data_IF_271779698641
#
_entry.id   IF_271779698641
#
_cell.length_a   1.000
_cell.length_b   1.000
_cell.length_c   1.000
_cell.angle_alpha   90.00
_cell.angle_beta   90.00
_cell.angle_gamma   90.00
#
_symmetry.space_group_name_H-M   'P 1'
#
loop_
_entity.id
_entity.type
_entity.pdbx_description
1 polymer ?
#
# COMPACT_ATOMS: atom_id res chain seq x y z
N UNK A 1 70.19 29.34 -37.05
CA UNK A 1 70.23 29.19 -35.64
C UNK A 1 68.92 30.26 -35.36
N UNK A 2 68.08 29.57 -34.01
CA UNK A 2 68.10 28.45 -33.48
C UNK A 2 66.46 28.03 -33.37
N UNK A 3 65.71 26.96 -33.90
CA UNK A 3 64.66 26.98 -33.73
C UNK A 3 63.73 26.61 -32.21
N UNK A 4 62.77 27.12 -32.59
CA UNK A 4 62.42 26.99 -30.95
C UNK A 4 60.74 25.98 -31.13
N UNK A 5 61.57 24.91 -30.12
CA UNK A 5 60.46 23.95 -30.13
C UNK A 5 58.96 24.06 -29.08
N UNK A 6 57.72 23.63 -30.06
CA UNK A 6 56.88 24.04 -29.01
C UNK A 6 56.58 22.41 -28.03
N UNK A 7 56.50 22.61 -26.85
CA UNK A 7 56.25 21.53 -26.15
C UNK A 7 54.38 21.50 -25.92
N UNK A 8 54.01 20.53 -26.96
CA UNK A 8 52.08 19.97 -26.77
C UNK A 8 52.19 19.05 -25.33
N UNK A 9 51.89 19.77 -24.63
CA UNK A 9 51.49 18.78 -23.15
C UNK A 9 50.67 17.95 -23.61
N UNK A 10 50.29 16.98 -23.94
CA UNK A 10 48.93 16.00 -23.72
C UNK A 10 48.35 15.61 -22.41
N UNK A 11 47.50 16.14 -22.06
CA UNK A 11 46.37 16.10 -21.00
C UNK A 11 45.20 14.50 -21.45
N UNK A 12 46.40 13.59 -20.17
CA UNK A 12 46.23 12.27 -20.30
C UNK A 12 44.56 12.42 -19.77
N UNK A 13 43.72 12.19 -20.42
CA UNK A 13 42.23 11.77 -20.33
C UNK A 13 42.28 10.58 -18.91
N UNK A 14 42.01 10.92 -17.41
CA UNK A 14 42.07 10.14 -16.51
C UNK A 14 40.53 8.48 -16.97
N UNK A 15 40.60 7.61 -17.00
CA UNK A 15 39.19 6.84 -17.36
C UNK A 15 38.62 7.22 -16.26
N UNK A 16 37.30 7.82 -16.20
CA UNK A 16 35.79 7.76 -15.33
C UNK A 16 36.21 6.08 -15.14
N UNK A 17 36.40 5.97 -13.85
CA UNK A 17 35.55 4.79 -13.03
C UNK A 17 34.40 4.43 -13.08
N UNK A 18 33.54 4.15 -13.38
CA UNK A 18 31.94 3.51 -13.28
C UNK A 18 31.94 3.49 -11.62
N UNK A 19 30.90 4.18 -11.34
CA UNK A 19 30.52 4.22 -10.12
C UNK A 19 30.19 2.56 -9.64
N UNK A 20 30.57 1.67 -8.63
CA UNK A 20 30.23 0.89 -8.02
C UNK A 20 28.21 0.19 -8.39
N UNK A 21 27.97 -0.51 -9.55
CA UNK A 21 26.31 -0.30 -9.14
C UNK A 21 25.94 -1.15 -8.12
N UNK A 22 24.99 -0.26 -7.04
CA UNK A 22 24.50 -1.02 -6.04
C UNK A 22 23.96 -2.28 -6.52
N UNK A 23 24.06 -3.37 -5.32
CA UNK A 23 23.78 -4.50 -5.63
C UNK A 23 22.01 -4.26 -5.75
N UNK A 24 21.63 -5.49 -6.38
CA UNK A 24 20.02 -5.69 -6.80
C UNK A 24 19.63 -5.73 -5.25
N UNK A 25 18.28 -5.26 -4.88
CA UNK A 25 17.71 -5.51 -3.76
C UNK A 25 16.96 -6.83 -4.21
N UNK A 26 17.41 -7.11 -2.58
CA UNK A 26 17.45 -8.76 -2.37
C UNK A 26 15.61 -9.03 -2.62
N UNK A 27 14.78 -10.02 -3.41
CA UNK A 27 13.35 -9.92 -3.63
C UNK A 27 13.05 -10.13 -2.03
N UNK A 28 12.28 -9.93 -1.76
CA UNK A 28 11.28 -9.64 -0.57
C UNK A 28 9.87 -10.71 -1.01
N UNK A 29 9.31 -10.90 0.26
CA UNK A 29 7.86 -11.42 0.30
C UNK A 29 6.70 -10.86 1.30
N UNK A 30 5.96 -10.43 0.68
CA UNK A 30 4.57 -10.24 1.49
C UNK A 30 4.15 -10.92 2.43
N UNK A 31 3.01 -10.62 3.47
CA UNK A 31 2.13 -11.59 3.72
C UNK A 31 1.02 -10.97 3.75
N UNK A 32 -0.02 -11.81 4.27
CA UNK A 32 -1.42 -11.15 3.90
C UNK A 32 -1.74 -11.79 5.36
N UNK A 33 -2.51 -11.03 6.55
CA UNK A 33 -2.79 -11.30 7.76
C UNK A 33 -4.44 -11.64 7.85
N UNK A 34 -5.08 -12.99 8.23
CA UNK A 34 -6.31 -13.23 8.13
C UNK A 34 -6.67 -13.89 9.35
N UNK A 35 -7.84 -13.55 10.31
CA UNK A 35 -8.21 -13.97 11.62
C UNK A 35 -9.64 -14.40 11.55
N UNK A 36 -9.67 -15.78 11.84
CA UNK A 36 -11.53 -16.60 12.07
C UNK A 36 -11.93 -16.04 13.04
N UNK A 37 -11.44 -15.01 14.16
CA UNK A 37 -12.04 -14.08 14.76
C UNK A 37 -12.00 -12.40 14.41
N UNK A 38 -12.76 -11.87 14.64
CA UNK A 38 -13.04 -10.03 14.52
C UNK A 38 -11.46 -9.30 15.63
N UNK A 39 -11.71 -8.51 15.06
CA UNK A 39 -10.26 -7.64 15.88
C UNK A 39 -11.21 -6.89 17.06
N UNK A 40 -10.30 -7.14 18.10
CA UNK A 40 -10.80 -5.73 19.21
C UNK A 40 -9.99 -4.37 19.14
N UNK A 41 -11.13 -3.10 19.01
CA UNK A 41 -10.54 -1.96 19.08
C UNK A 41 -9.51 -1.80 17.79
N UNK A 42 -8.24 -1.21 18.36
CA UNK A 42 -6.60 -0.83 17.50
C UNK A 42 -6.22 -2.10 17.34
N UNK A 43 -6.55 -3.18 17.73
CA UNK A 43 -5.00 -4.42 18.29
C UNK A 43 -5.71 -5.52 17.02
N UNK A 44 -5.84 -4.49 16.11
CA UNK A 44 -5.54 -5.31 14.10
C UNK A 44 -4.77 -6.32 14.05
N UNK A 45 -4.69 -7.41 12.86
CA UNK A 45 -3.86 -8.39 12.42
C UNK A 45 -2.93 -8.12 12.26
N UNK A 46 -2.84 -7.03 11.53
CA UNK A 46 -1.41 -6.96 11.10
C UNK A 46 -0.33 -6.52 12.00
N UNK A 47 -0.77 -6.11 13.28
CA UNK A 47 -0.06 -5.55 14.17
C UNK A 47 0.60 -7.24 14.72
N UNK A 48 0.12 -8.31 14.33
CA UNK A 48 1.28 -9.19 14.92
C UNK A 48 2.36 -9.77 14.19
N UNK A 49 2.62 -9.05 13.26
CA UNK A 49 3.86 -8.83 12.37
C UNK A 49 4.07 -7.70 11.96
N UNK A 50 4.46 -6.44 12.88
CA UNK A 50 4.45 -5.52 12.36
C UNK A 50 6.70 -4.80 12.60
N UNK A 51 6.79 -6.04 13.53
CA UNK A 51 8.37 -6.02 14.43
C UNK A 51 8.18 -5.09 15.31
N UNK A 52 6.98 -4.75 16.07
CA UNK A 52 6.99 -4.03 17.74
C UNK A 52 6.41 -5.12 18.32
N UNK A 53 7.22 -5.76 19.40
CA UNK A 53 6.27 -6.33 20.43
C UNK A 53 5.84 -5.76 21.21
N UNK A 54 5.72 -4.43 21.33
CA UNK A 54 4.55 -3.83 22.69
C UNK A 54 3.50 -3.77 21.14
N UNK A 55 3.41 -3.65 20.22
CA UNK A 55 1.75 -4.17 19.58
C UNK A 55 1.53 -5.62 19.84
N UNK A 56 0.44 -5.93 19.06
CA UNK A 56 -0.55 -7.01 18.98
C UNK A 56 -1.59 -7.29 18.55
N UNK A 57 -1.98 -7.93 17.90
CA UNK A 57 -3.59 -8.43 16.91
C UNK A 57 -4.07 -9.46 18.82
N UNK A 58 -5.44 -8.73 18.88
CA UNK A 58 -6.43 -9.28 19.91
C UNK A 58 -7.94 -9.61 19.18
N UNK A 59 -8.30 -10.69 19.53
CA UNK A 59 -9.38 -10.75 19.09
C UNK A 59 -10.56 -10.03 19.73
N UNK A 60 -11.48 -9.95 19.34
CA UNK A 60 -13.13 -9.57 19.61
C UNK A 60 -13.73 -10.76 20.20
N UNK A 61 -13.68 -10.98 21.46
CA UNK A 61 -14.16 -11.69 22.23
C UNK A 61 -13.14 -13.19 22.42
N UNK A 62 -13.73 -14.45 23.16
CA UNK A 62 -12.73 -15.50 23.38
C UNK A 62 -12.61 -16.26 22.01
N UNK A 63 -11.62 -16.98 22.48
CA UNK A 63 -10.70 -17.40 20.98
C UNK A 63 -11.73 -19.02 21.64
N UNK A 64 -12.05 -19.74 20.30
CA UNK A 64 -12.46 -21.16 20.50
C UNK A 64 -11.48 -22.19 20.08
N UNK A 65 -11.87 -23.60 20.19
CA UNK A 65 -11.07 -24.51 20.01
C UNK A 65 -11.09 -24.35 18.26
N UNK A 66 -9.31 -24.32 17.29
CA UNK A 66 -9.74 -24.15 15.92
C UNK A 66 -9.59 -22.34 15.85
N UNK A 67 -9.81 -21.73 16.42
CA UNK A 67 -9.42 -20.34 16.17
C UNK A 67 -8.32 -19.91 15.20
N UNK A 68 -7.99 -19.19 14.99
CA UNK A 68 -6.41 -18.96 14.42
C UNK A 68 -6.31 -17.65 14.07
N UNK A 69 -5.50 -16.97 13.82
CA UNK A 69 -4.54 -16.33 13.20
C UNK A 69 -3.75 -16.54 12.09
N UNK A 70 -3.65 -16.29 10.87
CA UNK A 70 -2.40 -16.99 9.48
C UNK A 70 -2.15 -15.82 8.67
N UNK A 71 -0.78 -15.89 8.64
CA UNK A 71 -0.15 -15.19 7.72
C UNK A 71 0.13 -16.16 6.48
N UNK A 72 -0.64 -15.95 5.54
CA UNK A 72 -0.32 -16.32 4.27
C UNK A 72 0.91 -15.22 3.66
N UNK A 73 1.97 -15.87 2.71
CA UNK A 73 3.10 -15.42 1.95
C UNK A 73 1.99 -15.45 0.42
N UNK A 74 3.10 -14.49 -0.32
CA UNK A 74 2.84 -13.92 -1.79
C UNK A 74 3.53 -15.20 -2.55
N UNK A 75 4.03 -15.83 -2.52
CA UNK A 75 4.86 -17.23 -2.52
C UNK A 75 5.27 -17.92 -1.43
N UNK A 76 5.68 -19.11 -1.93
CA UNK A 76 6.75 -20.40 -0.92
C UNK A 76 7.88 -19.24 -0.67
N UNK A 77 8.45 -19.68 0.87
CA UNK A 77 9.60 -19.44 1.01
C UNK A 77 10.04 -20.52 2.16
N UNK A 78 11.66 -20.44 2.16
CA UNK A 78 12.50 -21.91 3.05
C UNK A 78 12.13 -20.81 4.76
N UNK A 79 11.25 -21.39 5.11
CA UNK A 79 11.35 -20.92 6.26
C UNK A 79 12.71 -21.69 7.35
N UNK A 80 14.09 -21.11 7.71
CA UNK A 80 14.91 -21.42 8.52
C UNK A 80 14.43 -21.35 10.55
N UNK A 81 13.52 -20.70 10.24
CA UNK A 81 12.81 -20.26 12.30
C UNK A 81 11.55 -19.84 11.95
N UNK A 82 10.56 -19.67 13.11
CA UNK A 82 9.55 -19.47 13.10
C UNK A 82 8.66 -19.65 14.55
N UNK A 83 8.45 -18.15 15.08
CA UNK A 83 8.00 -18.30 16.59
C UNK A 83 7.02 -17.45 16.44
N UNK A 84 6.14 -17.54 17.83
CA UNK A 84 5.02 -16.29 17.95
C UNK A 84 4.87 -16.10 19.49
N UNK A 85 5.16 -14.82 19.89
CA UNK A 85 4.08 -14.41 21.21
C UNK A 85 3.77 -14.24 21.47
N UNK A 86 2.55 -14.99 22.14
CA UNK A 86 1.32 -15.61 22.16
C UNK A 86 0.86 -14.68 23.33
N UNK A 87 -0.45 -14.44 23.80
CA UNK A 87 -1.05 -13.89 25.11
C UNK A 87 -0.15 -12.56 25.39
N UNK A 88 -1.15 -11.73 26.73
CA UNK A 88 -0.17 -10.77 27.10
C UNK A 88 0.87 -10.77 28.10
N UNK A 89 1.80 -9.31 28.36
CA UNK A 89 2.68 -9.43 29.06
C UNK A 89 2.05 -10.22 30.55
N UNK A 90 3.33 -11.17 31.03
CA UNK A 90 2.67 -11.45 32.63
C UNK A 90 1.70 -12.78 32.31
N UNK A 91 0.75 -13.34 31.43
CA UNK A 91 0.36 -14.37 31.27
C UNK A 91 1.06 -15.86 31.34
N UNK A 92 0.82 -16.66 31.64
CA UNK A 92 1.31 -17.84 31.38
C UNK A 92 1.25 -18.52 29.74
N UNK A 93 1.45 -19.19 29.71
CA UNK A 93 1.33 -19.88 28.14
C UNK A 93 -0.45 -20.07 28.23
N UNK A 94 -1.08 -19.84 26.47
CA UNK A 94 -1.84 -20.50 26.36
C UNK A 94 -2.03 -21.62 25.71
N UNK A 95 -3.30 -22.28 25.71
CA UNK A 95 -3.16 -23.91 24.74
C UNK A 95 -3.39 -23.00 23.41
N UNK A 96 -2.32 -23.18 22.88
CA UNK A 96 -2.12 -22.31 21.18
C UNK A 96 -1.04 -23.46 20.52
N UNK A 97 -0.70 -23.46 19.31
CA UNK A 97 0.01 -24.30 18.12
C UNK A 97 0.14 -22.91 17.26
N UNK A 98 1.91 -23.07 16.96
CA UNK A 98 2.39 -22.75 16.01
C UNK A 98 2.39 -23.74 14.88
N UNK A 99 1.47 -23.28 13.63
CA UNK A 99 1.71 -24.31 12.80
C UNK A 99 2.02 -23.72 11.52
N UNK A 100 2.77 -24.62 10.56
CA UNK A 100 3.17 -23.98 9.22
C UNK A 100 2.68 -25.08 8.06
N UNK A 101 2.28 -24.00 7.12
CA UNK A 101 1.64 -24.95 5.77
C UNK A 101 2.34 -24.88 4.64
N UNK A 102 2.75 -25.75 3.69
CA UNK A 102 3.34 -25.98 2.37
C UNK A 102 2.72 -24.83 1.37
N UNK A 103 1.16 -25.16 1.24
CA UNK A 103 0.29 -25.17 0.18
C UNK A 103 -0.89 -24.10 0.65
N UNK A 104 -0.77 -23.21 1.88
CA UNK A 104 -1.42 -22.79 2.83
C UNK A 104 -3.09 -22.75 2.98
N UNK A 105 -3.23 -24.24 2.88
CA UNK A 105 -4.65 -24.87 3.11
C UNK A 105 -4.41 -26.13 3.89
N UNK A 106 -3.29 -27.02 4.40
CA UNK A 106 -2.94 -28.00 5.22
C UNK A 106 -1.81 -27.58 6.10
N UNK A 107 -1.91 -27.53 7.19
CA UNK A 107 -1.27 -27.04 7.87
C UNK A 107 -0.78 -28.42 9.54
N UNK A 108 0.81 -28.13 9.72
CA UNK A 108 1.14 -29.14 10.70
C UNK A 108 1.86 -28.74 11.93
N UNK A 109 2.01 -29.06 12.78
CA UNK A 109 2.98 -28.11 13.80
C UNK A 109 4.42 -27.34 13.19
N UNK A 110 4.75 -26.45 13.21
CA UNK A 110 5.75 -25.85 12.96
C UNK A 110 7.21 -26.32 13.96
N UNK A 111 8.18 -26.67 13.17
CA UNK A 111 9.32 -26.87 13.45
C UNK A 111 9.93 -25.60 14.61
N UNK A 112 10.73 -25.39 16.07
CA UNK A 112 11.23 -24.63 16.34
C UNK A 112 12.73 -23.96 15.37
N UNK A 113 13.28 -24.51 14.58
CA UNK A 113 14.13 -24.29 13.93
C UNK A 113 14.08 -25.38 12.26
N UNK A 114 14.48 -25.55 11.65
CA UNK A 114 14.90 -26.01 10.16
C UNK A 114 14.31 -25.56 8.74
N UNK A 115 14.52 -26.48 7.75
CA UNK A 115 14.27 -25.95 6.36
C UNK A 115 12.98 -26.55 5.88
N UNK A 116 11.94 -25.38 6.50
CA UNK A 116 10.57 -26.04 6.18
C UNK A 116 10.27 -24.81 4.66
N UNK A 117 9.99 -25.51 3.69
CA UNK A 117 9.44 -24.57 2.74
C UNK A 117 7.59 -24.45 3.17
N UNK A 118 7.30 -23.31 3.23
CA UNK A 118 6.31 -22.63 3.74
C UNK A 118 5.71 -21.52 2.69
N UNK A 119 4.27 -21.73 2.90
CA UNK A 119 3.37 -20.65 2.04
C UNK A 119 2.43 -20.04 3.20
N UNK A 120 2.29 -20.58 4.13
CA UNK A 120 1.26 -19.58 5.47
C UNK A 120 2.06 -20.32 6.58
N UNK A 121 1.96 -19.38 7.47
CA UNK A 121 2.10 -19.47 9.24
C UNK A 121 0.74 -19.13 9.83
N UNK A 122 0.79 -19.97 11.00
CA UNK A 122 -0.38 -19.71 12.20
C UNK A 122 -0.31 -20.18 13.09
N UNK A 123 -1.21 -19.18 14.47
CA UNK A 123 -0.99 -19.80 15.81
C UNK A 123 -2.65 -19.90 15.34
N UNK A 124 -2.84 -21.09 16.14
CA UNK A 124 -4.14 -21.88 16.84
C UNK A 124 -4.59 -21.92 17.92
N UNK A 125 -5.88 -21.71 18.37
CA UNK A 125 -6.06 -22.56 19.71
C UNK A 125 -6.54 -23.76 19.52
N UNK A 126 -5.70 -24.72 20.78
CA UNK A 126 -6.22 -25.54 20.54
C UNK A 126 -7.21 -26.47 21.50
N UNK A 127 -7.58 -25.54 22.48
CA UNK A 127 -8.97 -25.62 23.08
C UNK A 127 -9.24 -24.23 23.41
N UNK A 128 -10.59 -24.30 23.99
CA UNK A 128 -11.26 -22.99 24.54
C UNK A 128 -10.31 -22.01 25.13
N UNK A 129 -10.24 -20.55 25.34
CA UNK A 129 -9.15 -19.73 25.65
C UNK A 129 -9.98 -19.53 26.76
N UNK A 130 -11.42 -19.32 26.81
CA UNK A 130 -11.75 -18.45 27.95
C UNK A 130 -11.33 -16.67 27.67
N UNK A 131 -10.55 -16.49 27.01
CA UNK A 131 -10.43 -14.95 27.02
C UNK A 131 -9.96 -14.75 25.72
N UNK A 132 -9.67 -13.64 24.84
CA UNK A 132 -9.11 -12.95 23.89
C UNK A 132 -8.02 -14.02 23.55
N UNK A 133 -7.92 -14.02 21.81
CA UNK A 133 -6.61 -14.87 21.42
C UNK A 133 -6.11 -13.21 21.44
N UNK A 134 -4.35 -13.69 21.98
CA UNK A 134 -3.50 -11.82 21.78
C UNK A 134 -2.21 -13.18 21.11
N UNK A 135 -1.98 -12.07 20.32
CA UNK A 135 -1.03 -12.86 19.39
C UNK A 135 0.14 -10.78 19.16
N UNK A 136 1.24 -10.91 20.29
CA UNK A 136 1.89 -10.17 20.11
C UNK A 136 2.95 -9.87 19.10
N UNK A 137 3.64 -10.98 18.81
CA UNK A 137 4.97 -11.00 17.12
C UNK A 137 4.70 -12.09 16.82
N UNK A 138 4.74 -12.37 15.32
CA UNK A 138 5.39 -13.35 14.57
C UNK A 138 6.60 -12.92 14.23
N UNK A 139 8.04 -14.03 15.01
CA UNK A 139 9.58 -13.92 14.18
C UNK A 139 9.48 -14.74 13.06
N UNK A 140 9.81 -14.46 11.58
CA UNK A 140 9.65 -15.49 10.61
C UNK A 140 11.25 -15.04 10.16
N UNK A 141 12.39 -15.75 10.07
CA UNK A 141 13.39 -15.94 9.46
C UNK A 141 13.62 -17.17 8.01
N UNK A 142 13.20 -16.40 6.78
CA UNK A 142 12.77 -16.91 5.60
C UNK A 142 13.97 -16.87 4.40
N UNK A 143 14.35 -17.65 3.44
CA UNK A 143 14.89 -17.11 2.50
C UNK A 143 13.77 -17.56 1.61
N UNK A 144 13.41 -16.67 0.25
CA UNK A 144 13.53 -15.13 0.87
C UNK A 144 12.74 -14.75 2.23
N UNK A 145 13.01 -13.55 2.41
CA UNK A 145 12.96 -13.14 3.60
C UNK A 145 11.49 -12.51 3.39
N UNK A 146 10.31 -12.86 4.34
CA UNK A 146 9.26 -12.25 4.13
C UNK A 146 9.30 -10.81 5.35
N UNK A 147 8.85 -9.97 4.28
CA UNK A 147 9.14 -8.50 5.43
C UNK A 147 7.48 -8.37 6.29
N UNK A 148 7.67 -7.76 7.35
CA UNK A 148 6.73 -7.25 8.48
C UNK A 148 5.66 -6.35 7.85
N UNK A 149 4.85 -5.78 8.38
CA UNK A 149 3.67 -4.79 7.77
C UNK A 149 4.60 -3.34 8.66
N UNK A 150 4.97 -2.50 7.01
CA UNK A 150 5.20 -1.13 7.97
C UNK A 150 4.11 -0.38 7.87
N UNK A 151 2.91 -0.32 7.45
CA UNK A 151 1.90 0.25 7.44
C UNK A 151 0.49 -0.81 7.47
N UNK A 152 0.53 -1.19 9.03
CA UNK A 152 -0.49 -2.12 9.54
C UNK A 152 -1.88 -1.56 8.73
N UNK A 153 -2.47 -2.01 8.32
CA UNK A 153 -3.98 -1.25 8.41
C UNK A 153 -4.63 -2.89 8.27
N UNK A 154 -6.59 -2.12 8.88
CA UNK A 154 -7.35 -3.10 8.68
C UNK A 154 -8.52 -2.69 7.99
N UNK A 155 -8.90 -3.14 6.78
CA UNK A 155 -10.21 -3.16 6.14
C UNK A 155 -11.39 -3.84 7.06
N UNK A 156 -12.25 -2.94 7.63
CA UNK A 156 -13.80 -3.35 8.20
C UNK A 156 -14.86 -3.57 6.73
N UNK A 157 -15.16 -4.79 6.37
CA UNK A 157 -15.97 -4.61 5.07
C UNK A 157 -17.54 -4.80 5.97
N UNK A 158 -18.54 -3.78 5.23
CA UNK A 158 -19.95 -4.10 5.79
C UNK A 158 -20.26 -4.38 4.28
N UNK A 159 -21.16 -5.54 4.14
CA UNK A 159 -21.81 -6.29 2.81
C UNK A 159 -23.09 -6.61 3.57
N UNK A 160 -23.74 -5.38 4.36
CA UNK A 160 -25.28 -6.73 4.77
C UNK A 160 -26.24 -5.71 3.58
N UNK A 161 -25.88 -4.84 3.06
CA UNK A 161 -26.98 -4.33 1.67
C UNK A 161 -26.58 -5.18 0.79
N UNK A 162 -25.87 -6.34 0.59
CA UNK A 162 -25.18 -7.21 -0.44
C UNK A 162 -24.72 -8.30 -0.09
N UNK A 163 -25.19 -9.20 1.09
CA UNK A 163 -24.26 -10.30 1.51
C UNK A 163 -23.94 -11.08 0.03
N UNK A 164 -24.38 -11.22 -0.97
CA UNK A 164 -23.90 -11.68 -2.04
C UNK A 164 -22.12 -11.73 -2.34
N UNK A 165 -21.99 -10.14 -2.30
CA UNK A 165 -20.79 -9.69 -2.98
C UNK A 165 -20.02 -9.65 -1.81
N UNK A 166 -19.84 -10.41 -0.76
CA UNK A 166 -18.94 -10.57 0.24
C UNK A 166 -17.77 -11.18 -0.04
N UNK A 167 -17.72 -12.34 -0.99
CA UNK A 167 -16.43 -13.01 -1.53
C UNK A 167 -15.56 -12.02 -2.49
N UNK A 168 -16.47 -11.12 -3.17
CA UNK A 168 -15.39 -9.85 -4.04
C UNK A 168 -15.13 -8.99 -3.10
N UNK A 169 -16.21 -8.68 -2.30
CA UNK A 169 -15.25 -7.58 -1.08
C UNK A 169 -14.05 -8.22 -0.23
N UNK A 170 -14.27 -9.59 0.46
CA UNK A 170 -12.82 -10.09 0.82
C UNK A 170 -12.04 -9.71 0.10
N UNK A 171 -11.71 -10.35 -1.56
CA UNK A 171 -11.34 -9.68 -2.44
C UNK A 171 -10.30 -8.43 -2.99
N UNK A 172 -11.68 -7.72 -2.53
CA UNK A 172 -11.05 -6.27 -2.89
C UNK A 172 -10.31 -5.50 -1.69
N UNK A 173 -10.43 -5.94 -0.19
CA UNK A 173 -10.07 -5.42 1.25
C UNK A 173 -8.54 -6.04 0.95
N UNK A 174 -8.61 -7.54 0.33
CA UNK A 174 -6.61 -7.81 0.50
C UNK A 174 -5.79 -7.47 -0.47
N UNK A 175 -6.71 -6.45 -1.75
CA UNK A 175 -6.13 -5.83 -2.78
C UNK A 175 -5.74 -4.72 -1.80
N UNK A 176 -6.30 -4.11 -1.61
CA UNK A 176 -6.29 -2.51 -0.74
C UNK A 176 -5.60 -3.12 0.25
N UNK A 177 -5.66 -3.49 1.31
CA UNK A 177 -3.96 -3.83 2.34
C UNK A 177 -2.84 -4.31 1.91
N UNK A 178 -2.97 -4.82 0.45
CA UNK A 178 -1.66 -5.17 -0.17
C UNK A 178 -0.86 -3.90 -0.61
N UNK A 179 -2.10 -2.79 -1.44
CA UNK A 179 -1.17 -1.86 -1.69
C UNK A 179 -0.93 -0.83 -1.32
N UNK A 180 -1.32 -0.32 0.29
CA UNK A 180 -2.37 0.37 1.74
C UNK A 180 -0.14 0.86 1.88
N UNK A 181 0.72 -0.09 2.04
CA UNK A 181 1.82 0.93 1.92
C UNK A 181 2.87 1.01 1.22
N UNK A 182 2.26 0.98 -0.35
CA UNK A 182 2.87 1.59 -1.15
C UNK A 182 2.32 2.94 -1.22
N UNK A 183 0.96 3.07 -0.78
CA UNK A 183 0.40 4.67 -1.36
C UNK A 183 1.11 5.24 -0.23
N UNK A 184 1.09 4.91 0.97
CA UNK A 184 1.34 4.94 2.19
C UNK A 184 3.00 6.11 1.99
N UNK A 185 3.93 4.93 1.10
CA UNK A 185 5.25 5.27 1.03
C UNK A 185 5.32 6.23 0.30
N UNK A 186 4.56 6.19 -0.77
CA UNK A 186 4.70 7.26 -1.78
C UNK A 186 4.10 8.31 -1.71
N UNK A 187 3.06 8.62 -0.73
CA UNK A 187 2.17 9.84 0.09
C UNK A 187 2.66 10.27 1.34
N UNK A 188 4.24 9.83 1.71
CA UNK A 188 4.41 10.22 3.18
C UNK A 188 4.75 11.74 2.94
N UNK A 189 4.25 12.03 4.22
CA UNK A 189 4.69 13.71 4.73
C UNK A 189 5.19 13.83 6.23
N UNK A 190 6.04 14.32 6.55
CA UNK A 190 6.65 14.84 7.87
C UNK A 190 5.36 14.65 8.78
N UNK A 191 5.26 14.01 10.22
CA UNK A 191 4.41 14.12 11.26
C UNK A 191 3.18 13.41 10.96
N UNK A 192 2.94 12.70 9.56
CA UNK A 192 1.54 11.96 8.93
C UNK A 192 1.83 10.50 9.52
N UNK A 193 0.91 10.57 10.19
CA UNK A 193 0.56 9.14 10.40
C UNK A 193 -0.81 8.68 9.87
N UNK A 194 -0.70 7.49 8.84
CA UNK A 194 -1.42 7.06 8.10
C UNK A 194 -2.88 6.00 9.57
N UNK A 195 -4.17 6.20 8.72
CA UNK A 195 -5.06 5.46 9.75
C UNK A 195 -4.79 3.96 9.43
N UNK A 196 -5.10 3.14 11.00
CA UNK A 196 -4.67 2.23 10.48
C UNK A 196 -5.75 1.22 10.54
N UNK A 197 -7.60 2.24 10.79
CA UNK A 197 -8.68 0.97 10.32
C UNK A 197 -9.10 1.60 9.16
N UNK A 198 -10.03 0.73 8.49
CA UNK A 198 -10.67 2.01 7.61
C UNK A 198 -11.76 0.90 7.62
N UNK A 199 -13.18 1.98 7.10
CA UNK A 199 -14.26 0.99 6.93
C UNK A 199 -14.66 0.80 5.62
N UNK A 200 -14.88 -0.42 4.85
CA UNK A 200 -15.58 -0.11 3.48
C UNK A 200 -16.94 -0.96 3.38
N UNK A 201 -18.18 0.07 2.65
CA UNK A 201 -19.26 -0.65 2.76
C UNK A 201 -19.81 -0.75 1.77
N UNK A 202 -20.41 -1.61 1.17
CA UNK A 202 -20.96 -1.79 0.06
C UNK A 202 -22.39 -1.27 0.17
N UNK A 203 -22.89 -0.53 -0.61
CA UNK A 203 -24.08 0.37 -0.53
C UNK A 203 -25.49 0.05 -2.10
N UNK A 204 -26.21 -0.51 -1.30
CA UNK A 204 -27.54 -0.47 -2.71
C UNK A 204 -28.15 1.06 -3.56
N UNK A 205 -28.19 1.57 -2.58
CA UNK A 205 -28.57 3.12 -2.79
C UNK A 205 -27.57 4.39 -3.02
N UNK A 206 -26.38 3.64 -3.34
CA UNK A 206 -25.52 4.29 -3.26
C UNK A 206 -25.17 4.48 -5.03
N UNK A 207 -25.17 6.19 -5.58
CA UNK A 207 -25.80 6.08 -7.07
C UNK A 207 -24.12 6.13 -7.82
N UNK A 208 -23.48 6.66 -7.18
CA UNK A 208 -21.50 6.42 -7.75
C UNK A 208 -21.05 5.54 -7.88
N UNK A 209 -20.02 6.00 -8.35
CA UNK A 209 -18.89 4.27 -8.32
C UNK A 209 -18.61 3.84 -7.08
N UNK A 210 -17.65 4.20 -5.92
CA UNK A 210 -17.09 4.76 -4.76
C UNK A 210 -17.01 6.42 -4.25
N UNK A 211 -16.82 6.19 -3.05
CA UNK A 211 -16.42 7.44 -2.14
C UNK A 211 -15.71 7.54 -1.06
N UNK A 212 -15.12 8.40 -0.78
CA UNK A 212 -14.05 8.30 0.30
C UNK A 212 -14.27 9.17 1.30
N UNK A 213 -14.15 9.53 2.99
CA UNK A 213 -14.20 10.19 3.62
C UNK A 213 -13.72 9.97 5.20
N UNK A 214 -12.68 10.55 5.65
CA UNK A 214 -12.88 10.12 7.42
C UNK A 214 -12.42 8.95 7.48
N UNK A 215 -11.94 8.22 6.71
CA UNK A 215 -11.76 6.37 6.96
C UNK A 215 -12.22 5.36 6.76
N UNK A 216 -13.58 5.92 5.79
CA UNK A 216 -14.93 5.40 5.27
C UNK A 216 -14.96 5.26 3.84
N UNK A 217 -15.05 4.23 2.89
CA UNK A 217 -15.31 4.26 1.82
C UNK A 217 -16.45 3.45 1.56
N UNK A 218 -17.10 4.22 0.99
CA UNK A 218 -18.62 3.70 0.11
C UNK A 218 -18.51 2.98 -1.35
N UNK A 219 -18.60 1.78 -1.32
CA UNK A 219 -18.70 1.47 -2.60
C UNK A 219 -20.38 1.24 -3.40
N UNK A 220 -20.64 1.38 -4.47
CA UNK A 220 -21.74 1.42 -5.21
C UNK A 220 -21.88 -0.72 -5.37
N UNK A 221 -23.22 -1.15 -5.05
CA UNK A 221 -23.39 -2.39 -5.32
C UNK A 221 -23.84 -2.78 -6.52
N UNK A 222 -24.20 -1.94 -7.24
CA UNK A 222 -24.97 -1.79 -8.91
C UNK A 222 -23.88 -1.96 -9.36
N UNK A 223 -22.95 -0.93 -9.37
CA UNK A 223 -21.35 -0.63 -10.18
C UNK A 223 -20.86 -1.83 -9.91
N UNK A 224 -20.88 -2.67 -9.24
CA UNK A 224 -19.35 -3.50 -8.75
C UNK A 224 -20.30 -4.74 -9.13
N UNK A 225 -21.05 -5.29 -9.27
CA UNK A 225 -21.81 -6.01 -9.71
C UNK A 225 -21.37 -6.53 -11.11
N UNK A 226 -21.62 -4.83 -12.37
CA UNK A 226 -21.79 -4.78 -13.35
C UNK A 226 -20.07 -4.28 -13.74
N UNK A 227 -19.48 -4.08 -12.87
CA UNK A 227 -17.84 -3.99 -12.93
C UNK A 227 -17.07 -4.59 -12.18
N UNK A 228 -17.08 -5.89 -11.64
CA UNK A 228 -16.40 -6.63 -10.67
C UNK A 228 -14.88 -6.87 -10.71
N UNK A 229 -14.29 -6.21 -11.71
CA UNK A 229 -12.72 -6.33 -12.31
C UNK A 229 -12.30 -4.70 -12.03
N UNK A 230 -13.21 -3.37 -11.97
CA UNK A 230 -12.90 -2.19 -11.49
C UNK A 230 -12.35 -2.31 -10.23
N UNK A 231 -11.55 -3.25 -9.55
CA UNK A 231 -10.96 -3.17 -8.04
C UNK A 231 -10.17 -1.59 -7.96
N UNK A 232 -9.74 -0.87 -9.02
CA UNK A 232 -9.14 0.33 -9.02
C UNK A 232 -9.68 1.04 -8.32
N UNK A 233 -11.29 1.20 -8.76
CA UNK A 233 -12.35 2.43 -7.92
C UNK A 233 -11.67 2.11 -6.02
N UNK A 234 -11.88 1.53 -6.22
CA UNK A 234 -11.42 0.97 -4.35
C UNK A 234 -10.07 1.14 -4.23
N UNK A 235 -9.14 0.84 -4.98
CA UNK A 235 -8.05 1.30 -4.33
C UNK A 235 -7.94 3.31 -4.78
N UNK A 236 -8.47 3.92 -5.45
CA UNK A 236 -8.68 5.19 -5.51
C UNK A 236 -8.80 5.67 -4.23
N UNK A 237 -10.02 5.33 -3.92
CA UNK A 237 -10.85 5.65 -2.69
C UNK A 237 -10.21 5.73 -1.14
N UNK A 238 -9.34 4.26 -1.18
CA UNK A 238 -8.08 3.93 -0.22
C UNK A 238 -7.32 5.04 -0.47
N UNK A 239 -6.36 5.69 -1.61
CA UNK A 239 -6.21 6.75 -1.36
C UNK A 239 -6.08 7.78 -0.77
N UNK A 240 -7.39 8.25 -1.05
CA UNK A 240 -8.29 9.59 -0.47
C UNK A 240 -8.33 9.18 1.07
N UNK A 241 -8.50 7.67 1.79
CA UNK A 241 -8.10 7.79 3.46
C UNK A 241 -6.67 8.11 3.58
N UNK A 242 -5.88 7.95 2.25
CA UNK A 242 -4.49 8.59 3.34
C UNK A 242 -4.18 9.84 2.89
N UNK A 243 -4.42 10.61 1.97
CA UNK A 243 -4.78 11.75 1.80
C UNK A 243 -5.06 12.52 2.93
N UNK A 244 -6.14 12.07 3.56
CA UNK A 244 -6.82 12.79 4.65
C UNK A 244 -6.23 14.39 4.67
N UNK A 245 -6.87 15.21 3.68
CA UNK A 245 -6.31 16.52 3.27
C UNK A 245 -7.07 17.56 4.61
N UNK A 246 -6.30 18.54 5.32
CA UNK A 246 -7.34 19.50 6.36
C UNK A 246 -7.65 20.25 5.38
N UNK A 247 -8.72 20.88 5.88
CA UNK A 247 -9.73 21.86 5.28
C UNK A 247 -9.94 21.77 3.65
N UNK A 248 -10.62 23.17 3.40
CA UNK A 248 -11.40 22.65 2.15
C UNK A 248 -10.55 23.58 0.84
N UNK A 249 -9.38 24.23 1.53
CA UNK A 249 -8.34 24.76 0.55
C UNK A 249 -7.93 24.14 -0.49
N UNK A 250 -8.04 22.89 -0.73
CA UNK A 250 -6.99 22.15 -1.92
C UNK A 250 -8.11 21.94 -2.80
N UNK A 251 -7.28 22.08 -4.68
CA UNK A 251 -8.40 22.41 -5.43
C UNK A 251 -8.75 20.58 -5.73
N UNK A 252 -10.42 20.25 -6.13
CA UNK A 252 -10.65 19.00 -6.07
C UNK A 252 -9.83 18.24 -7.10
N UNK A 253 -9.71 18.91 -8.60
CA UNK A 253 -8.88 18.34 -9.22
C UNK A 253 -7.64 17.78 -9.23
N UNK A 254 -6.50 18.26 -8.45
CA UNK A 254 -5.39 17.89 -7.63
C UNK A 254 -5.78 17.00 -6.77
N UNK A 255 -6.71 16.72 -6.15
CA UNK A 255 -7.13 16.21 -4.57
C UNK A 255 -7.15 14.45 -5.87
N UNK A 256 -8.35 14.52 -6.86
CA UNK A 256 -8.61 13.65 -7.37
C UNK A 256 -7.47 12.76 -8.68
N UNK A 257 -6.28 14.01 -8.82
CA UNK A 257 -5.65 13.25 -9.81
C UNK A 257 -4.69 12.73 -9.21
N UNK A 258 -4.09 13.06 -7.99
CA UNK A 258 -3.01 12.65 -7.04
C UNK A 258 -4.00 10.78 -7.00
N UNK A 259 -4.90 10.69 -6.55
CA UNK A 259 -5.76 9.46 -6.23
C UNK A 259 -5.73 8.46 -7.25
N UNK A 260 -6.16 9.26 -8.69
CA UNK A 260 -5.83 8.47 -10.04
C UNK A 260 -4.54 8.21 -10.22
N UNK A 261 -3.72 9.11 -10.00
CA UNK A 261 -2.21 9.02 -10.29
C UNK A 261 -1.73 7.51 -9.38
N UNK A 262 -1.89 7.73 -8.23
CA UNK A 262 -1.41 6.33 -7.65
C UNK A 262 -2.43 5.10 -8.02
N UNK A 263 -3.67 5.01 -8.58
CA UNK A 263 -4.10 4.13 -9.56
C UNK A 263 -3.56 3.78 -10.56
N UNK A 264 -3.70 4.58 -11.38
CA UNK A 264 -3.48 3.98 -12.96
C UNK A 264 -1.82 4.45 -13.22
N UNK A 265 -0.96 4.60 -12.46
CA UNK A 265 0.70 4.75 -12.89
C UNK A 265 1.24 3.43 -11.61
N UNK A 266 0.39 3.65 -10.50
CA UNK A 266 1.36 2.60 -9.69
C UNK A 266 1.19 1.13 -9.18
N UNK A 267 -0.34 0.88 -8.79
CA UNK A 267 -1.16 -0.06 -8.91
C UNK A 267 -1.67 -0.76 -10.06
N UNK A 268 -1.75 -0.04 -11.09
CA UNK A 268 -2.46 -0.74 -12.58
C UNK A 268 -2.23 0.25 -13.61
N UNK A 269 -0.59 0.02 -13.57
CA UNK A 269 0.01 0.95 -15.09
C UNK A 269 -0.72 0.49 -16.46
N UNK A 270 -0.96 1.50 -16.86
CA UNK A 270 -1.05 1.15 -18.41
C UNK A 270 -2.92 0.98 -18.48
N UNK A 271 -3.58 0.86 -17.37
CA UNK A 271 -5.00 1.16 -17.40
C UNK A 271 -6.04 2.18 -17.51
N UNK A 272 -5.19 3.74 -17.42
CA UNK A 272 -6.20 4.84 -17.53
C UNK A 272 -6.45 5.07 -19.28
N UNK A 273 -6.32 4.10 -20.06
CA UNK A 273 -6.65 4.31 -21.08
C UNK A 273 -6.17 5.48 -22.04
N UNK A 274 -6.38 5.51 -23.34
CA UNK A 274 -5.68 6.96 -24.11
C UNK A 274 -6.82 8.25 -23.53
N UNK A 275 -6.31 9.62 -23.61
CA UNK A 275 -6.96 10.58 -23.48
C UNK A 275 -7.46 10.87 -24.86
N UNK A 276 -8.15 12.22 -25.05
CA UNK A 276 -8.89 13.00 -26.40
C UNK A 276 -7.94 13.94 -26.05
N UNK A 277 -6.90 14.38 -26.94
CA UNK A 277 -5.98 15.48 -26.78
C UNK A 277 -6.75 17.12 -26.86
N UNK A 278 -7.88 17.10 -27.70
CA UNK A 278 -8.89 18.45 -27.55
C UNK A 278 -9.68 18.51 -26.37
N UNK A 279 -9.56 17.24 -25.33
CA UNK A 279 -10.41 17.40 -24.64
C UNK A 279 -9.81 17.51 -22.61
N UNK A 280 -8.11 17.16 -22.99
CA UNK A 280 -7.52 16.80 -22.08
C UNK A 280 -7.12 18.25 -21.69
N UNK A 281 -7.18 18.64 -20.23
CA UNK A 281 -6.83 19.62 -19.59
C UNK A 281 -6.10 19.35 -18.12
N UNK A 282 -5.57 19.77 -17.72
CA UNK A 282 -4.82 19.72 -16.03
C UNK A 282 -5.73 19.57 -15.00
N UNK A 283 -6.66 20.07 -15.62
CA UNK A 283 -7.61 20.23 -14.02
C UNK A 283 -9.19 19.31 -14.58
N UNK A 284 -8.25 18.19 -15.14
CA UNK A 284 -10.44 17.46 -15.70
C UNK A 284 -10.05 16.47 -15.03
N UNK A 285 -9.68 16.75 -13.89
CA UNK A 285 -10.02 15.43 -12.63
C UNK A 285 -9.31 14.13 -12.70
N UNK A 286 -9.32 13.17 -12.02
CA UNK A 286 -8.97 11.91 -12.33
C UNK A 286 -8.00 11.44 -13.11
N UNK A 287 -8.36 10.43 -13.95
CA UNK A 287 -7.32 9.91 -15.37
C UNK A 287 -6.81 10.67 -15.84
N UNK A 288 -7.20 12.27 -16.22
CA UNK A 288 -6.99 13.40 -16.93
C UNK A 288 -5.88 14.03 -16.42
N UNK A 289 -6.00 14.95 -14.88
CA UNK A 289 -5.28 15.48 -14.27
C UNK A 289 -3.62 13.88 -13.69
N UNK A 290 -4.07 12.83 -13.81
CA UNK A 290 -3.46 11.44 -13.11
C UNK A 290 -2.06 11.72 -14.61
N UNK A 291 -2.91 11.60 -15.70
CA UNK A 291 -1.70 11.46 -16.81
C UNK A 291 -1.01 12.87 -17.01
N UNK A 292 -1.18 14.25 -16.46
CA UNK A 292 -0.92 15.27 -16.62
C UNK A 292 -0.22 15.49 -15.68
N UNK A 293 -0.11 14.70 -14.26
CA UNK A 293 0.82 14.48 -13.10
C UNK A 293 1.80 13.62 -13.58
N UNK A 294 1.60 12.63 -14.52
CA UNK A 294 2.11 11.70 -14.86
C UNK A 294 3.42 12.55 -15.92
N UNK A 295 2.92 13.03 -17.35
CA UNK A 295 3.93 14.03 -17.76
C UNK A 295 4.85 15.16 -17.09
N UNK A 296 4.74 15.36 -15.72
CA UNK A 296 5.40 16.18 -15.07
C UNK A 296 6.06 15.74 -14.21
N UNK A 297 5.97 14.74 -13.64
CA UNK A 297 6.51 13.61 -12.86
C UNK A 297 8.05 13.03 -13.32
N UNK A 298 8.09 12.41 -14.66
CA UNK A 298 8.67 12.46 -16.06
C UNK A 298 9.53 12.87 -16.61
N UNK A 299 9.46 14.70 -16.52
CA UNK A 299 10.02 15.42 -17.39
C UNK A 299 10.22 16.61 -16.51
N UNK A 300 10.22 16.74 -15.58
CA UNK A 300 10.30 17.54 -15.07
C UNK A 300 10.82 17.34 -13.56
N UNK A 301 10.57 16.50 -12.36
CA UNK A 301 10.65 16.20 -11.18
C UNK A 301 9.71 14.73 -10.66
N UNK A 302 10.45 13.39 -10.63
CA UNK A 302 10.09 12.58 -10.62
C UNK A 302 9.00 12.47 -9.06
N UNK A 303 9.43 13.67 -8.22
CA UNK A 303 8.91 13.59 -6.57
C UNK A 303 7.54 14.46 -6.69
N UNK A 304 7.51 15.15 -8.06
CA UNK A 304 6.33 16.11 -7.71
C UNK A 304 5.06 16.09 -7.48
N UNK A 305 4.34 14.93 -7.75
CA UNK A 305 3.45 13.90 -7.01
C UNK A 305 3.35 14.01 -5.49
N UNK A 306 4.27 12.97 -4.84
CA UNK A 306 4.64 13.26 -3.63
C UNK A 306 4.88 14.75 -2.68
N UNK A 307 5.70 15.73 -3.24
CA UNK A 307 6.06 17.16 -2.89
C UNK A 307 4.17 18.17 -2.89
N UNK A 308 3.85 17.71 -3.96
CA UNK A 308 2.15 18.15 -4.51
C UNK A 308 1.38 17.78 -3.41
N UNK A 309 1.31 16.50 -2.98
CA UNK A 309 0.85 15.89 -1.66
C UNK A 309 0.98 16.44 -0.56
N UNK A 310 2.40 16.30 0.13
CA UNK A 310 2.43 16.90 0.80
C UNK A 310 1.96 18.56 1.26
N UNK A 311 2.21 19.29 0.22
CA UNK A 311 1.89 20.80 0.57
C UNK A 311 0.42 20.77 0.64
N UNK A 312 -0.76 20.12 -0.33
CA UNK A 312 -2.04 19.99 -0.03
C UNK A 312 -2.67 19.37 1.42
N UNK A 313 -1.68 18.51 1.76
CA UNK A 313 -2.23 17.97 3.37
C UNK A 313 -1.55 18.72 4.13
N UNK A 314 -0.59 19.52 4.03
CA UNK A 314 0.08 21.04 5.12
C UNK A 314 -0.93 22.39 4.92
N UNK A 315 -1.76 22.36 3.71
CA UNK A 315 -2.62 23.33 3.34
C UNK A 315 -1.50 24.47 3.00
N UNK A 316 -0.73 24.22 2.68
CA UNK A 316 0.05 25.04 1.92
C UNK A 316 0.20 25.48 0.10
N UNK A 317 -0.21 24.41 -0.19
CA UNK A 317 -0.14 24.35 -1.67
C UNK A 317 -1.01 26.01 -2.60
N UNK A 318 0.04 26.08 -2.67
CA UNK A 318 -0.74 27.47 -3.91
C UNK A 318 -0.13 26.83 -5.42
N UNK A 319 -0.39 27.83 -6.13
CA UNK A 319 -0.43 27.64 -7.98
C UNK A 319 0.77 28.41 -7.89
N UNK A 320 1.61 28.82 -7.15
CA UNK A 320 3.01 29.15 -7.39
C UNK A 320 3.98 27.82 -6.93
N UNK A 321 3.28 26.58 -6.61
CA UNK A 321 3.94 25.24 -6.01
C UNK A 321 4.58 25.15 -7.38
N UNK A 322 3.89 24.94 -8.78
CA UNK A 322 4.38 24.69 -10.01
C UNK A 322 5.38 25.04 -10.65
N UNK A 323 5.47 26.15 -10.10
CA UNK A 323 6.81 27.38 -11.00
C UNK A 323 7.93 26.70 -9.93
N UNK A 324 7.44 26.57 -8.67
CA UNK A 324 8.62 26.08 -7.37
C UNK A 324 9.06 24.83 -7.97
N UNK A 325 8.55 23.95 -8.51
CA UNK A 325 8.79 22.15 -8.74
C UNK A 325 9.56 22.35 -10.31
N UNK A 326 9.36 23.14 -11.46
CA UNK A 326 9.27 22.69 -12.47
C UNK A 326 9.94 24.32 -13.07
N UNK A 327 10.02 24.93 -12.48
CA UNK A 327 9.87 26.36 -13.48
C UNK A 327 9.10 26.87 -14.41
N UNK A 328 8.19 26.07 -14.15
CA UNK A 328 7.23 26.86 -15.55
C UNK A 328 6.24 26.54 -14.08
N UNK A 329 4.70 27.73 -14.34
CA UNK A 329 3.03 27.75 -13.90
C UNK A 329 2.44 26.64 -14.78
N UNK A 330 1.22 26.19 -14.09
CA UNK A 330 0.46 25.20 -14.48
C UNK A 330 -0.26 25.08 -15.66
N UNK A 331 0.22 26.39 -16.45
CA UNK A 331 -0.79 26.40 -17.76
C UNK A 331 0.45 26.30 -18.72
N UNK A 332 1.53 26.83 -18.73
CA UNK A 332 2.46 26.54 -19.80
C UNK A 332 2.89 25.05 -19.26
N UNK A 333 2.59 24.08 -18.67
CA UNK A 333 2.72 22.70 -18.32
C UNK A 333 1.47 22.28 -19.15
N UNK A 334 0.61 22.27 -18.92
CA UNK A 334 -0.99 22.25 -19.67
C UNK A 334 -0.60 22.48 -20.85
N UNK A 335 -0.11 23.21 -21.56
CA UNK A 335 0.06 23.35 -22.71
C UNK A 335 1.51 22.41 -23.31
N UNK A 336 2.62 22.06 -22.92
CA UNK A 336 3.18 21.38 -23.15
C UNK A 336 3.00 20.22 -23.31
N UNK A 337 2.12 19.34 -22.05
CA UNK A 337 1.58 18.03 -22.01
C UNK A 337 0.72 18.06 -23.16
N UNK A 338 -0.23 18.77 -23.53
CA UNK A 338 -1.27 18.71 -24.22
C UNK A 338 -0.38 18.53 -25.71
N UNK A 339 0.40 19.21 -26.08
CA UNK A 339 1.70 19.33 -27.39
C UNK A 339 2.05 17.83 -27.58
N UNK A 340 2.08 17.12 -25.91
CA UNK A 340 2.51 15.84 -26.54
C UNK A 340 1.49 14.60 -26.80
N UNK A 341 0.57 15.02 -26.38
CA UNK A 341 -0.97 14.50 -26.67
C UNK A 341 -1.67 14.22 -28.24
N UNK A 342 -1.12 15.35 -29.23
CA UNK A 342 -1.71 15.50 -30.23
C UNK A 342 -0.28 15.03 -31.63
N UNK A 343 0.93 14.39 -31.19
CA UNK A 343 1.48 13.69 -31.42
C UNK A 343 1.16 11.68 -31.65
#
# INVERSE_FOLDING_TARGET
MRGVSMLAAAVAAAPLLAEPVAPAPRPVVRAIAESTLPTSGSRIRQLAFDGDPASSFTSDGDAKQGDHLTLTFDRPVTLHAVSALVGRPGEGPAPTALEVSADGKTFTAAPPVGEVSARAVRVRATADLNKPLVVREFTIRSEPQVVPFRYPVEFVLDVTDAPELKAWGDKVVRVCEREYPDICTFLASDGYVPPTQLRMTLKNNYTGVAAAGGGRITGSVKYFKSRPDDIGAMVHETVHCVQQYKGRGNPGWLVEGIADYCRFWRYEPGKAGRLTPEKAQYNGSYRTTAAFLAFVTDRYDRQAVPKLNAMCREGRYTPAAWRTLTGKDVEELNQEWRATLAR
#
